data_IF_562647988608
#
_entry.id   IF_562647988608
#
_cell.length_a   1.000
_cell.length_b   1.000
_cell.length_c   1.000
_cell.angle_alpha   90.00
_cell.angle_beta   90.00
_cell.angle_gamma   90.00
#
_symmetry.space_group_name_H-M   'P 1'
#
loop_
_entity.id
_entity.type
_entity.pdbx_description
1 polymer ?
#
# COMPACT_ATOMS: atom_id res chain seq x y z
N UNK A 1 -39.92 10.17 31.60
CA UNK A 1 -39.33 11.17 29.81
C UNK A 1 -39.23 10.27 28.77
N UNK A 2 -40.07 10.49 27.93
CA UNK A 2 -39.44 9.56 26.87
C UNK A 2 -38.01 9.55 25.99
N UNK A 3 -36.94 8.48 25.44
CA UNK A 3 -36.61 8.39 24.85
C UNK A 3 -36.73 10.03 23.55
N UNK A 4 -37.67 9.85 22.90
CA UNK A 4 -37.49 10.55 22.14
C UNK A 4 -37.60 12.71 22.53
N UNK A 5 -38.24 12.13 23.57
CA UNK A 5 -38.35 13.96 24.24
C UNK A 5 -36.67 14.04 24.69
N UNK A 6 -35.93 13.57 24.95
CA UNK A 6 -34.11 13.49 25.35
C UNK A 6 -33.64 14.23 24.03
N UNK A 7 -33.84 13.08 22.52
CA UNK A 7 -32.93 13.05 21.84
C UNK A 7 -33.59 15.21 20.85
N UNK A 8 -34.81 15.29 21.52
CA UNK A 8 -35.70 16.09 21.05
C UNK A 8 -34.80 17.54 21.64
N UNK A 9 -34.38 17.46 22.99
CA UNK A 9 -33.89 18.22 23.79
C UNK A 9 -32.26 18.77 23.35
N UNK A 10 -31.81 17.62 23.22
CA UNK A 10 -30.62 17.56 22.69
C UNK A 10 -29.73 18.35 21.71
N UNK A 11 -31.20 18.25 20.55
CA UNK A 11 -30.88 18.94 19.22
C UNK A 11 -31.31 20.56 19.63
N UNK A 12 -32.29 21.09 20.28
CA UNK A 12 -32.43 22.09 20.77
C UNK A 12 -31.35 23.08 21.33
N UNK A 13 -30.70 22.13 22.38
CA UNK A 13 -29.45 22.32 23.29
C UNK A 13 -28.08 22.61 22.17
N UNK A 14 -28.06 22.13 21.21
CA UNK A 14 -27.12 22.04 20.15
C UNK A 14 -27.52 23.35 19.21
N UNK A 15 -28.77 23.71 18.80
CA UNK A 15 -29.30 24.85 18.04
C UNK A 15 -28.99 26.05 19.05
N UNK A 16 -28.98 26.21 20.31
CA UNK A 16 -28.73 27.06 21.02
C UNK A 16 -27.14 27.76 21.53
N UNK A 17 -26.10 26.75 21.23
CA UNK A 17 -24.64 27.51 21.18
C UNK A 17 -24.19 26.42 19.97
N UNK A 18 -24.51 26.97 18.98
CA UNK A 18 -23.68 25.95 17.35
C UNK A 18 -22.20 26.43 17.50
N UNK A 19 -21.47 27.37 17.71
CA UNK A 19 -20.00 27.68 18.02
C UNK A 19 -19.72 26.39 18.88
N UNK A 20 -20.39 26.76 20.02
CA UNK A 20 -19.52 25.86 21.01
C UNK A 20 -19.41 24.14 20.53
N UNK A 21 -20.68 24.08 20.37
CA UNK A 21 -20.87 22.80 20.01
C UNK A 21 -19.86 21.91 19.14
N UNK A 22 -19.71 23.29 17.93
CA UNK A 22 -18.75 22.63 16.75
C UNK A 22 -17.65 22.47 17.03
N UNK A 23 -17.05 24.01 17.92
CA UNK A 23 -15.80 23.16 18.36
C UNK A 23 -15.19 22.18 19.05
N UNK A 24 -16.19 21.71 20.13
CA UNK A 24 -16.38 20.30 20.64
C UNK A 24 -15.90 19.29 19.99
N UNK A 25 -16.85 18.91 18.90
CA UNK A 25 -17.56 18.01 17.89
C UNK A 25 -15.90 17.91 16.96
N UNK A 26 -15.32 19.09 16.59
CA UNK A 26 -14.14 18.79 16.04
C UNK A 26 -13.32 18.15 16.64
N UNK A 27 -12.93 17.94 17.57
CA UNK A 27 -12.46 16.99 18.07
C UNK A 27 -12.26 15.26 18.04
N UNK A 28 -13.90 14.95 17.79
CA UNK A 28 -14.08 13.92 17.49
C UNK A 28 -14.01 13.63 16.40
N UNK A 29 -14.53 14.55 15.39
CA UNK A 29 -14.94 14.71 13.99
C UNK A 29 -13.59 14.30 13.73
N UNK A 30 -12.44 14.53 13.93
CA UNK A 30 -11.21 14.90 13.36
C UNK A 30 -10.54 13.28 13.85
N UNK A 31 -10.88 13.09 14.88
CA UNK A 31 -10.44 11.38 15.64
C UNK A 31 -10.99 10.41 14.79
N UNK A 32 -12.38 10.37 14.70
CA UNK A 32 -13.11 9.32 14.04
C UNK A 32 -12.63 9.23 12.23
N UNK A 33 -12.77 11.07 11.79
CA UNK A 33 -12.52 10.50 10.07
C UNK A 33 -10.90 10.07 10.13
N UNK A 34 -9.49 10.35 10.95
CA UNK A 34 -8.46 10.00 11.15
C UNK A 34 -8.56 8.69 10.88
N UNK A 35 -9.29 7.72 11.70
CA UNK A 35 -9.53 5.75 11.53
C UNK A 35 -10.12 5.49 10.53
N UNK A 36 -11.11 6.58 10.22
CA UNK A 36 -11.98 5.92 8.89
C UNK A 36 -10.63 6.15 7.73
N UNK A 37 -10.22 7.37 7.60
CA UNK A 37 -9.12 7.35 6.32
C UNK A 37 -8.30 6.83 6.22
N UNK A 38 -7.44 5.99 7.37
CA UNK A 38 -6.27 4.96 7.72
C UNK A 38 -7.31 3.81 7.07
N UNK A 39 -7.97 3.29 7.70
CA UNK A 39 -8.42 2.16 7.55
C UNK A 39 -8.85 2.17 5.98
N UNK A 40 -9.12 3.08 5.34
CA UNK A 40 -9.88 3.18 3.65
C UNK A 40 -8.34 3.20 3.11
N UNK A 41 -7.22 4.15 3.82
CA UNK A 41 -5.78 4.10 2.99
C UNK A 41 -4.96 2.55 2.97
N UNK A 42 -5.03 1.75 4.51
CA UNK A 42 -4.39 0.31 4.70
C UNK A 42 -5.02 -0.45 3.10
N UNK A 43 -6.58 -0.58 3.03
CA UNK A 43 -7.45 -1.15 2.06
C UNK A 43 -6.89 -0.95 0.72
N UNK A 44 -6.74 0.53 0.43
CA UNK A 44 -5.86 0.45 -0.42
C UNK A 44 -4.10 -0.22 -1.35
N UNK A 45 -3.52 0.35 0.16
CA UNK A 45 -2.50 -0.11 0.23
C UNK A 45 -2.18 -1.59 0.18
N UNK A 46 -3.09 -2.24 0.20
CA UNK A 46 -3.38 -3.89 0.39
C UNK A 46 -3.82 -4.20 -0.62
N UNK A 47 -4.67 -3.54 -1.79
CA UNK A 47 -5.18 -3.60 -2.74
C UNK A 47 -4.02 -3.44 -4.00
N UNK A 48 -3.65 -2.73 -3.88
CA UNK A 48 -2.11 -2.32 -5.32
C UNK A 48 -1.37 -2.84 -4.51
N UNK A 49 -0.53 -3.75 -3.50
CA UNK A 49 0.61 -4.80 -3.28
C UNK A 49 -0.20 -5.76 -3.96
N UNK A 50 -1.69 -6.35 -4.00
CA UNK A 50 -2.07 -7.62 -4.60
C UNK A 50 -2.45 -7.55 -6.04
N UNK A 51 -2.36 -6.28 -6.65
CA UNK A 51 -2.32 -5.62 -8.25
C UNK A 51 -0.81 -6.38 -8.88
N UNK A 52 0.11 -5.31 -7.63
CA UNK A 52 1.57 -5.49 -8.19
C UNK A 52 2.44 -6.73 -8.03
N UNK A 53 1.92 -8.18 -7.36
CA UNK A 53 2.11 -9.02 -7.34
C UNK A 53 1.26 -9.78 -8.42
N UNK A 54 -0.33 -10.16 -8.58
CA UNK A 54 -0.43 -10.51 -9.61
C UNK A 54 0.35 -10.34 -10.89
N UNK A 55 0.62 -8.43 -10.84
CA UNK A 55 0.94 -8.45 -12.36
C UNK A 55 2.85 -8.72 -12.42
N UNK A 56 3.48 -9.49 -11.40
CA UNK A 56 4.53 -9.81 -11.26
C UNK A 56 4.74 -11.34 -11.42
N UNK A 57 3.62 -12.28 -12.03
CA UNK A 57 4.00 -13.61 -11.64
C UNK A 57 3.19 -13.86 -10.49
N UNK A 58 2.50 -13.36 -9.55
CA UNK A 58 1.39 -13.90 -8.42
C UNK A 58 2.01 -14.65 -7.42
N UNK A 59 1.29 -15.08 -6.94
CA UNK A 59 2.11 -16.05 -6.03
C UNK A 59 3.12 -17.08 -5.64
N UNK A 60 3.08 -17.32 -7.18
CA UNK A 60 4.08 -18.67 -7.99
C UNK A 60 5.26 -17.83 -8.66
N UNK A 61 5.45 -16.79 -8.13
CA UNK A 61 6.83 -16.01 -8.61
C UNK A 61 7.96 -16.17 -6.89
N UNK A 62 9.07 -16.48 -7.35
CA UNK A 62 9.76 -16.64 -6.26
C UNK A 62 11.33 -16.35 -6.65
N UNK A 63 11.91 -15.15 -5.94
CA UNK A 63 13.05 -14.44 -6.27
C UNK A 63 14.26 -15.02 -5.38
N UNK A 64 15.29 -15.24 -5.96
CA UNK A 64 16.70 -15.96 -5.73
C UNK A 64 17.49 -14.52 -5.40
N UNK A 65 18.24 -14.22 -4.60
CA UNK A 65 19.41 -13.41 -4.70
C UNK A 65 20.97 -13.64 -3.63
N UNK A 66 21.95 -13.49 -3.96
CA UNK A 66 22.90 -13.31 -2.75
C UNK A 66 23.11 -12.56 -1.78
N UNK A 67 22.94 -12.62 -0.46
CA UNK A 67 23.16 -12.09 0.13
C UNK A 67 24.28 -11.72 1.30
N UNK A 68 24.59 -10.92 2.27
CA UNK A 68 25.92 -10.86 3.38
C UNK A 68 25.17 -11.90 4.59
N UNK A 69 25.70 -13.05 5.10
CA UNK A 69 25.55 -13.31 6.37
C UNK A 69 25.76 -12.62 7.36
N UNK A 70 25.11 -12.83 8.29
CA UNK A 70 24.84 -12.26 9.34
C UNK A 70 26.17 -11.77 10.49
N UNK A 71 26.98 -12.58 10.09
CA UNK A 71 28.89 -12.02 10.43
C UNK A 71 29.76 -12.52 9.67
N UNK A 72 29.95 -11.49 8.69
CA UNK A 72 30.70 -11.40 7.52
C UNK A 72 31.77 -11.54 7.69
N UNK A 73 33.08 -12.83 7.22
CA UNK A 73 34.51 -12.35 7.27
C UNK A 73 34.27 -10.99 6.11
N UNK A 74 33.72 -10.65 5.21
CA UNK A 74 34.07 -9.05 4.50
C UNK A 74 32.66 -8.92 4.44
N UNK A 75 32.59 -7.24 4.35
CA UNK A 75 31.54 -6.94 4.40
C UNK A 75 30.79 -6.41 2.85
N UNK A 76 31.59 -6.66 1.44
CA UNK A 76 31.08 -6.67 -0.20
C UNK A 76 31.48 -7.90 -0.77
N UNK A 77 30.51 -7.45 -1.84
CA UNK A 77 30.61 -8.61 -2.83
C UNK A 77 31.78 -8.58 -4.09
N UNK A 78 31.95 -9.82 -4.26
CA UNK A 78 32.80 -9.74 -5.21
C UNK A 78 32.21 -10.55 -6.55
N UNK A 79 32.83 -10.75 -8.02
CA UNK A 79 32.77 -11.05 -9.24
C UNK A 79 32.26 -12.65 -8.86
N UNK A 80 33.16 -13.28 -7.94
CA UNK A 80 32.84 -14.68 -8.02
C UNK A 80 32.23 -15.20 -6.58
N UNK A 81 31.68 -14.19 -6.47
CA UNK A 81 29.99 -14.71 -5.27
C UNK A 81 29.31 -14.93 -6.31
N UNK A 82 28.81 -13.82 -7.46
CA UNK A 82 27.93 -13.89 -8.09
C UNK A 82 27.52 -15.49 -8.70
N UNK A 83 25.90 -15.45 -9.09
CA UNK A 83 25.81 -16.50 -9.21
C UNK A 83 26.00 -17.16 -10.60
N UNK A 84 26.40 -17.81 -11.66
CA UNK A 84 26.95 -18.19 -12.47
C UNK A 84 25.62 -19.06 -13.20
N UNK A 85 25.54 -18.97 -14.80
CA UNK A 85 24.28 -19.29 -15.32
C UNK A 85 24.10 -21.30 -14.83
N UNK A 86 25.72 -21.94 -14.99
CA UNK A 86 25.17 -23.21 -14.84
C UNK A 86 24.68 -23.96 -13.27
N UNK A 87 24.75 -22.71 -12.34
CA UNK A 87 24.35 -23.00 -10.78
C UNK A 87 22.73 -22.65 -11.13
N UNK A 88 22.46 -21.46 -11.70
CA UNK A 88 21.04 -21.62 -11.90
C UNK A 88 20.30 -22.57 -12.55
N UNK A 89 20.99 -23.02 -14.11
CA UNK A 89 20.23 -23.78 -14.46
C UNK A 89 20.41 -25.32 -13.84
N UNK A 90 21.59 -25.33 -12.99
CA UNK A 90 21.21 -26.54 -12.07
C UNK A 90 20.34 -26.72 -11.19
N UNK A 91 19.46 -25.61 -10.50
CA UNK A 91 18.43 -25.23 -9.48
C UNK A 91 17.00 -26.07 -10.61
N UNK A 92 17.16 -25.48 -11.98
CA UNK A 92 15.73 -25.24 -12.85
C UNK A 92 15.71 -27.05 -12.56
N UNK A 93 16.94 -27.68 -13.42
CA UNK A 93 17.02 -29.23 -13.27
C UNK A 93 17.01 -29.98 -12.30
N UNK A 94 17.18 -29.80 -11.21
CA UNK A 94 17.11 -30.11 -9.91
C UNK A 94 15.81 -30.39 -9.57
N UNK A 95 14.33 -29.12 -9.23
CA UNK A 95 13.63 -28.65 -9.22
C UNK A 95 12.32 -28.94 -10.46
N UNK A 96 12.91 -29.72 -11.38
CA UNK A 96 11.95 -29.17 -12.99
C UNK A 96 10.52 -30.16 -13.04
N UNK A 97 10.57 -30.77 -11.48
CA UNK A 97 8.85 -30.91 -11.15
C UNK A 97 8.12 -29.63 -10.82
N UNK A 98 8.48 -29.05 -10.25
CA UNK A 98 8.15 -27.65 -9.44
C UNK A 98 8.28 -26.47 -10.55
N UNK A 99 9.36 -26.54 -11.10
CA UNK A 99 9.27 -25.39 -11.69
C UNK A 99 8.67 -25.17 -13.26
N UNK A 100 8.27 -23.99 -13.32
CA UNK A 100 7.50 -23.83 -14.49
C UNK A 100 7.95 -22.86 -15.72
N UNK A 101 8.93 -21.94 -15.24
CA UNK A 101 9.90 -21.17 -15.66
C UNK A 101 10.87 -20.45 -15.02
N UNK A 102 12.13 -20.10 -15.76
CA UNK A 102 13.70 -19.69 -14.84
C UNK A 102 13.50 -18.26 -15.82
N UNK A 103 13.22 -17.05 -14.61
CA UNK A 103 13.77 -15.86 -15.44
C UNK A 103 14.86 -15.34 -15.03
N UNK A 104 15.89 -15.34 -15.89
CA UNK A 104 17.03 -14.57 -15.80
C UNK A 104 17.16 -13.11 -16.06
N UNK A 105 17.73 -11.86 -15.03
CA UNK A 105 17.98 -10.63 -15.49
C UNK A 105 19.13 -10.53 -15.18
N UNK A 106 20.08 -9.82 -16.12
CA UNK A 106 21.41 -10.11 -16.33
C UNK A 106 21.81 -8.40 -15.84
N UNK A 107 21.16 -7.26 -15.95
CA UNK A 107 21.38 -6.15 -15.83
C UNK A 107 19.99 -5.67 -16.23
N UNK A 108 20.43 -4.41 -15.74
CA UNK A 108 19.28 -2.91 -16.14
C UNK A 108 20.55 -1.69 -16.42
N UNK A 109 20.28 -1.24 -17.64
CA UNK A 109 21.22 -0.19 -17.95
C UNK A 109 20.46 1.18 -18.54
N UNK A 110 20.93 2.47 -18.55
CA UNK A 110 20.51 3.20 -18.99
C UNK A 110 20.82 3.75 -20.06
N UNK A 111 20.33 4.00 -21.19
CA UNK A 111 20.78 4.13 -22.63
C UNK A 111 19.63 5.35 -22.77
N UNK A 112 19.46 5.73 -24.10
CA UNK A 112 18.98 6.40 -24.52
C UNK A 112 18.66 6.09 -26.18
N UNK A 113 17.38 6.83 -26.91
CA UNK A 113 17.50 6.75 -28.37
C UNK A 113 16.89 8.30 -28.84
N UNK A 114 17.15 8.03 -30.20
CA UNK A 114 16.93 9.60 -31.02
C UNK A 114 15.64 9.36 -31.61
N UNK A 115 14.59 10.57 -31.37
CA UNK A 115 13.29 10.61 -32.11
C UNK A 115 13.32 12.12 -32.70
N UNK A 116 13.45 12.29 -34.31
CA UNK A 116 13.96 13.22 -34.69
C UNK A 116 14.89 14.36 -34.25
N UNK A 117 14.77 15.01 -33.18
CA UNK A 117 15.70 15.75 -33.04
C UNK A 117 15.84 15.87 -31.26
N UNK A 118 14.88 15.01 -30.78
CA UNK A 118 14.48 15.17 -28.99
C UNK A 118 15.45 13.70 -28.72
N UNK A 119 16.33 13.38 -27.61
CA UNK A 119 16.97 12.28 -26.79
C UNK A 119 15.96 11.88 -26.28
N UNK A 120 15.54 10.53 -26.28
CA UNK A 120 14.46 10.27 -25.32
C UNK A 120 15.14 8.87 -24.18
N UNK A 121 15.01 8.96 -23.09
CA UNK A 121 15.23 8.61 -22.01
C UNK A 121 14.86 6.67 -22.24
N UNK A 122 15.69 5.37 -22.34
CA UNK A 122 15.52 4.59 -22.16
C UNK A 122 16.09 3.57 -20.60
N UNK A 123 15.14 2.47 -20.63
CA UNK A 123 15.90 1.52 -19.41
C UNK A 123 15.95 0.09 -20.18
N UNK A 124 17.14 -0.31 -20.58
CA UNK A 124 16.87 -1.82 -21.08
C UNK A 124 17.23 -2.53 -20.24
N UNK A 125 15.67 -3.55 -19.90
CA UNK A 125 16.79 -4.69 -19.30
C UNK A 125 17.01 -5.66 -20.08
N UNK A 126 17.83 -6.73 -19.51
CA UNK A 126 18.87 -7.76 -20.42
C UNK A 126 18.39 -8.83 -19.73
N UNK A 127 17.41 -9.80 -20.44
CA UNK A 127 16.49 -10.82 -19.83
C UNK A 127 16.62 -12.21 -20.45
N UNK A 128 15.90 -12.75 -19.98
CA UNK A 128 15.41 -14.59 -20.48
C UNK A 128 14.35 -14.67 -21.19
N UNK A 129 14.11 -15.37 -21.97
CA UNK A 129 12.74 -15.62 -22.40
C UNK A 129 11.74 -16.26 -21.52
N UNK A 130 11.89 -16.56 -19.77
CA UNK A 130 11.02 -16.66 -18.71
C UNK A 130 10.58 -15.55 -17.92
N UNK A 131 11.38 -14.54 -18.65
CA UNK A 131 10.99 -13.30 -18.01
C UNK A 131 9.75 -12.84 -18.36
N UNK A 132 9.21 -13.45 -19.76
CA UNK A 132 7.59 -12.87 -20.16
C UNK A 132 6.66 -13.38 -18.89
N UNK A 133 6.53 -14.69 -18.36
CA UNK A 133 6.06 -15.44 -17.37
C UNK A 133 6.24 -14.49 -15.79
N UNK A 134 7.57 -14.11 -15.62
CA UNK A 134 7.66 -13.18 -14.57
C UNK A 134 6.35 -11.81 -14.83
N UNK A 135 6.96 -11.21 -16.15
CA UNK A 135 6.38 -9.49 -15.94
C UNK A 135 4.57 -9.86 -16.43
N UNK A 136 4.00 -10.96 -16.64
CA UNK A 136 2.99 -11.46 -16.93
C UNK A 136 2.45 -10.16 -18.04
N UNK A 137 3.15 -9.42 -18.27
CA UNK A 137 3.28 -8.60 -19.55
C UNK A 137 2.85 -9.34 -20.91
N UNK A 138 1.54 -9.03 -21.62
CA UNK A 138 1.19 -9.72 -22.48
C UNK A 138 2.00 -9.07 -23.95
N UNK A 139 2.46 -10.12 -25.20
CA UNK A 139 2.85 -9.28 -26.15
C UNK A 139 1.72 -8.99 -26.95
N UNK A 140 1.77 -7.83 -27.44
CA UNK A 140 0.32 -7.44 -28.12
C UNK A 140 0.11 -7.80 -29.58
N UNK A 141 1.60 -7.81 -30.40
CA UNK A 141 2.17 -7.87 -31.45
C UNK A 141 3.48 -8.11 -32.27
N UNK A 142 3.41 -9.42 -32.64
CA UNK A 142 5.16 -9.54 -33.01
C UNK A 142 5.07 -11.14 -31.93
N UNK A 143 6.12 -11.34 -31.73
CA UNK A 143 6.52 -12.22 -30.91
C UNK A 143 7.72 -11.60 -29.57
N UNK A 144 7.82 -12.28 -28.52
CA UNK A 144 8.31 -12.16 -27.18
C UNK A 144 9.99 -12.80 -28.07
N UNK A 145 11.10 -12.41 -26.85
CA UNK A 145 12.41 -12.96 -26.92
C UNK A 145 12.05 -14.26 -26.95
N UNK A 146 12.95 -15.06 -27.87
CA UNK A 146 12.79 -16.62 -27.54
C UNK A 146 14.60 -17.09 -27.29
N UNK A 147 14.86 -18.36 -26.92
CA UNK A 147 16.13 -19.06 -26.90
C UNK A 147 17.06 -19.45 -27.77
N UNK A 148 16.50 -19.04 -29.13
CA UNK A 148 17.17 -18.79 -30.32
C UNK A 148 17.61 -17.64 -30.28
N UNK A 149 17.59 -16.59 -29.97
CA UNK A 149 18.03 -15.31 -29.27
C UNK A 149 18.92 -14.97 -28.69
N UNK A 150 18.72 -15.65 -27.64
CA UNK A 150 19.09 -15.86 -26.63
C UNK A 150 20.80 -16.67 -27.14
N UNK A 151 20.80 -18.02 -27.37
CA UNK A 151 21.75 -18.62 -28.22
C UNK A 151 22.48 -18.01 -28.83
N UNK A 152 22.16 -17.35 -29.88
CA UNK A 152 22.77 -16.40 -31.21
C UNK A 152 22.86 -15.20 -30.52
N UNK A 153 23.25 -14.90 -29.25
CA UNK A 153 22.84 -13.34 -29.41
C UNK A 153 22.77 -12.48 -30.07
N UNK A 154 21.33 -12.82 -30.39
CA UNK A 154 20.46 -11.48 -31.74
C UNK A 154 20.24 -10.14 -30.94
N UNK A 155 20.75 -9.70 -32.29
CA UNK A 155 20.22 -7.93 -31.44
C UNK A 155 18.58 -7.88 -32.00
N UNK A 156 18.04 -8.03 -30.97
CA UNK A 156 16.11 -8.08 -31.38
C UNK A 156 16.02 -7.19 -29.92
N UNK A 157 14.99 -6.51 -30.02
CA UNK A 157 14.07 -5.88 -28.95
C UNK A 157 12.43 -5.87 -28.66
N UNK A 158 12.14 -5.93 -27.56
CA UNK A 158 10.75 -5.56 -27.78
C UNK A 158 10.22 -4.44 -26.68
N UNK A 159 9.58 -3.72 -27.53
CA UNK A 159 9.16 -2.41 -27.08
C UNK A 159 7.92 -2.03 -26.24
N UNK A 160 7.46 -1.49 -25.49
CA UNK A 160 6.10 -1.08 -25.21
C UNK A 160 5.08 -0.38 -26.27
N UNK A 161 4.05 -0.68 -26.54
CA UNK A 161 2.45 -0.15 -27.43
C UNK A 161 2.98 1.20 -27.48
N UNK A 162 3.20 2.09 -26.24
CA UNK A 162 3.56 3.54 -26.36
C UNK A 162 4.54 4.18 -26.71
N UNK A 163 5.74 3.21 -26.70
CA UNK A 163 7.22 4.17 -27.47
C UNK A 163 7.47 3.15 -29.25
N UNK A 164 6.16 2.18 -29.64
CA UNK A 164 5.71 2.21 -30.77
C UNK A 164 5.07 3.16 -31.33
N UNK A 165 3.50 3.47 -30.81
CA UNK A 165 3.10 4.62 -31.55
C UNK A 165 4.07 6.15 -31.13
N UNK A 166 4.96 6.31 -30.67
CA UNK A 166 5.87 7.52 -29.95
C UNK A 166 6.94 7.42 -31.52
N UNK A 167 7.42 6.11 -31.68
CA UNK A 167 8.83 6.19 -32.81
C UNK A 167 8.38 5.71 -34.21
N UNK A 168 7.11 5.37 -34.10
CA UNK A 168 6.90 4.40 -35.24
C UNK A 168 5.60 5.11 -36.14
N UNK A 169 5.17 5.62 -35.23
CA UNK A 169 3.24 5.84 -35.53
C UNK A 169 2.50 5.16 -35.37
N UNK A 170 2.54 4.09 -35.73
CA UNK A 170 1.94 2.36 -35.27
C UNK A 170 2.27 1.26 -34.54
N UNK A 171 1.51 0.19 -34.26
CA UNK A 171 1.92 -1.14 -33.55
C UNK A 171 2.58 -1.75 -35.25
N UNK A 172 1.78 -1.32 -36.08
CA UNK A 172 1.89 -1.88 -37.17
C UNK A 172 3.13 -1.89 -37.95
N UNK A 173 3.47 -0.34 -38.03
CA UNK A 173 4.65 -0.24 -38.60
C UNK A 173 6.24 -0.14 -37.70
N UNK A 174 6.05 -0.66 -36.60
CA UNK A 174 7.04 -0.62 -35.63
C UNK A 174 7.81 -1.97 -35.76
N UNK A 175 6.68 -2.84 -36.08
CA UNK A 175 7.66 -4.53 -36.18
C UNK A 175 8.54 -4.61 -37.30
N UNK A 176 9.89 -5.12 -37.09
CA UNK A 176 10.87 -5.24 -38.01
C UNK A 176 11.80 -4.37 -38.04
N UNK A 177 11.15 -3.11 -37.51
CA UNK A 177 12.15 -1.37 -37.67
C UNK A 177 13.51 -1.71 -36.66
N UNK A 178 14.53 -1.40 -36.75
CA UNK A 178 15.60 -0.74 -36.59
C UNK A 178 14.86 0.36 -34.88
N UNK A 179 15.49 -0.36 -33.62
CA UNK A 179 15.62 1.01 -33.16
C UNK A 179 17.15 0.95 -32.51
N UNK A 180 17.72 2.04 -32.99
CA UNK A 180 19.13 2.65 -32.57
C UNK A 180 18.77 2.96 -30.94
N UNK A 181 19.91 2.20 -30.16
CA UNK A 181 20.04 2.70 -28.65
C UNK A 181 21.53 2.62 -28.21
N UNK A 182 21.34 4.37 -28.01
CA UNK A 182 22.93 4.57 -27.32
C UNK A 182 22.70 4.43 -25.83
N UNK A 183 24.51 3.45 -26.03
CA UNK A 183 24.59 2.90 -24.24
C UNK A 183 26.22 3.22 -24.46
N UNK A 184 26.74 3.86 -22.82
CA UNK A 184 28.21 3.75 -22.52
C UNK A 184 28.91 4.15 -24.36
N UNK A 185 28.10 5.17 -24.51
CA UNK A 185 28.73 6.56 -25.79
C UNK A 185 28.99 5.54 -26.93
N UNK A 186 28.88 4.55 -27.02
CA UNK A 186 28.21 3.54 -28.60
C UNK A 186 26.97 3.82 -28.82
N UNK A 187 26.83 3.38 -30.21
CA UNK A 187 25.24 2.71 -30.71
C UNK A 187 25.32 2.00 -31.26
N UNK A 188 24.10 1.08 -30.91
CA UNK A 188 23.53 -0.31 -31.23
C UNK A 188 22.42 -0.45 -31.32
N UNK A 189 22.50 -1.01 -32.89
CA UNK A 189 21.03 -1.40 -33.43
C UNK A 189 20.16 -2.41 -33.39
N UNK A 190 19.06 -2.47 -32.94
CA UNK A 190 17.95 -3.64 -32.47
C UNK A 190 16.93 -3.73 -33.59
N UNK A 191 16.71 -4.77 -33.11
CA UNK A 191 15.60 -5.27 -34.49
C UNK A 191 13.90 -5.17 -33.66
N UNK A 192 13.07 -4.78 -33.87
CA UNK A 192 11.63 -4.65 -32.95
C UNK A 192 11.09 -5.95 -33.71
N UNK A 193 11.63 -6.87 -32.47
CA UNK A 193 10.50 -8.44 -33.04
C UNK A 193 9.28 -8.17 -32.13
N UNK A 194 9.04 -7.59 -31.33
CA UNK A 194 7.75 -7.47 -30.30
C UNK A 194 6.96 -6.23 -29.66
N UNK A 195 5.81 -6.19 -29.51
CA UNK A 195 5.02 -4.95 -28.66
C UNK A 195 4.34 -5.69 -27.58
N UNK A 196 4.94 -4.66 -26.34
CA UNK A 196 3.97 -5.33 -25.06
C UNK A 196 2.99 -3.73 -24.78
N UNK A 197 2.31 -4.70 -24.29
CA UNK A 197 1.02 -3.70 -23.29
C UNK A 197 1.46 -2.92 -21.79
N UNK A 198 1.97 -1.60 -22.23
CA UNK A 198 2.08 -1.02 -20.75
C UNK A 198 1.08 -0.51 -20.20
N UNK A 199 0.99 -1.18 -18.97
CA UNK A 199 -0.34 -1.23 -18.09
C UNK A 199 0.60 -0.91 -17.04
N UNK A 200 0.32 0.32 -16.32
CA UNK A 200 0.87 1.01 -14.89
C UNK A 200 -0.75 1.10 -14.46
N UNK A 201 -1.23 0.20 -13.27
CA UNK A 201 -1.88 -0.03 -12.39
C UNK A 201 -1.72 0.81 -10.52
N UNK A 202 -2.83 0.94 -10.26
CA UNK A 202 -2.71 1.54 -8.83
C UNK A 202 -1.72 2.64 -8.28
N UNK A 203 -1.29 2.57 -7.21
CA UNK A 203 -0.68 3.00 -6.46
C UNK A 203 0.89 3.27 -7.10
N UNK A 204 1.33 2.35 -8.18
CA UNK A 204 2.43 2.67 -9.24
C UNK A 204 2.52 3.58 -10.29
N UNK A 205 0.98 3.58 -10.86
CA UNK A 205 0.84 4.79 -11.45
C UNK A 205 0.88 6.05 -10.93
N UNK A 206 -0.02 6.04 -10.08
CA UNK A 206 0.08 7.51 -9.12
C UNK A 206 1.67 7.60 -8.88
N UNK A 207 2.13 7.14 -8.47
CA UNK A 207 4.01 7.06 -8.07
C UNK A 207 4.61 7.59 -9.31
N UNK A 208 4.63 7.00 -10.51
CA UNK A 208 5.27 7.64 -11.31
C UNK A 208 4.85 8.46 -12.09
N UNK A 209 3.92 8.91 -12.01
CA UNK A 209 2.95 10.55 -12.11
C UNK A 209 3.27 11.92 -11.59
N UNK A 210 3.01 11.67 -10.32
CA UNK A 210 4.03 12.42 -8.83
C UNK A 210 5.54 12.14 -9.33
N UNK A 211 6.33 11.88 -9.44
CA UNK A 211 7.67 11.56 -9.83
C UNK A 211 7.98 12.22 -11.13
N UNK A 212 7.36 12.50 -12.00
CA UNK A 212 7.71 12.79 -13.32
C UNK A 212 8.37 12.17 -14.19
N UNK A 213 8.62 10.31 -13.84
CA UNK A 213 9.10 9.66 -14.52
C UNK A 213 8.34 8.90 -15.71
N UNK A 214 9.20 9.11 -17.04
CA UNK A 214 8.36 8.16 -17.76
C UNK A 214 8.68 7.06 -18.03
N UNK A 215 8.00 5.79 -17.33
CA UNK A 215 8.24 4.38 -17.05
C UNK A 215 7.91 3.22 -18.37
N UNK A 216 7.60 4.27 -19.01
CA UNK A 216 7.15 4.29 -20.67
C UNK A 216 8.43 3.56 -21.61
N UNK A 217 9.71 3.46 -21.15
CA UNK A 217 10.73 3.88 -21.86
C UNK A 217 11.14 2.51 -21.52
N UNK A 218 11.21 1.69 -20.80
CA UNK A 218 11.60 0.08 -20.67
C UNK A 218 11.80 -0.80 -22.19
N UNK A 219 13.23 -1.00 -22.48
CA UNK A 219 13.22 -1.53 -23.94
C UNK A 219 13.87 -3.37 -23.52
N UNK A 220 13.66 -4.19 -23.81
CA UNK A 220 14.00 -5.42 -23.41
C UNK A 220 14.67 -6.38 -24.44
N UNK A 221 15.67 -6.71 -24.06
CA UNK A 221 16.66 -7.48 -25.24
C UNK A 221 17.16 -8.43 -23.93
N UNK A 222 17.78 -9.92 -25.29
CA UNK A 222 18.16 -10.87 -24.63
C UNK A 222 19.88 -10.70 -24.08
N UNK A 223 19.54 -11.03 -22.61
CA UNK A 223 20.19 -11.06 -21.57
C UNK A 223 22.25 -11.45 -22.40
N UNK A 224 22.45 -12.63 -23.45
CA UNK A 224 23.68 -13.05 -24.09
C UNK A 224 24.25 -11.49 -24.56
N UNK A 225 22.72 -11.22 -25.57
CA UNK A 225 23.41 -9.80 -25.94
C UNK A 225 23.64 -8.56 -25.20
N UNK A 226 23.88 -8.37 -24.39
CA UNK A 226 24.11 -7.16 -23.32
C UNK A 226 25.61 -8.07 -22.64
N UNK A 227 25.11 -9.07 -22.63
CA UNK A 227 26.64 -9.45 -22.20
C UNK A 227 28.08 -9.32 -23.05
N UNK A 228 27.83 -9.90 -24.35
CA UNK A 228 28.55 -9.26 -25.54
C UNK A 228 28.80 -7.78 -26.00
N UNK A 229 27.90 -7.07 -25.93
CA UNK A 229 28.14 -5.43 -25.80
C UNK A 229 28.81 -5.01 -24.79
N UNK A 230 28.86 -5.38 -23.32
CA UNK A 230 29.79 -5.22 -22.26
C UNK A 230 31.30 -6.05 -22.43
N UNK A 231 31.22 -6.85 -23.10
CA UNK A 231 32.27 -7.84 -23.34
C UNK A 231 32.70 -8.51 -22.17
N UNK A 232 31.81 -9.16 -21.58
CA UNK A 232 31.83 -9.68 -20.21
C UNK A 232 31.67 -12.29 -20.98
N UNK A 233 32.90 -12.45 -20.71
CA UNK A 233 32.85 -13.53 -21.04
C UNK A 233 32.04 -14.86 -20.39
N UNK A 234 31.67 -14.17 -18.45
CA UNK A 234 30.88 -15.11 -17.55
C UNK A 234 30.17 -14.25 -17.25
N UNK A 235 28.77 -15.06 -17.24
CA UNK A 235 26.99 -14.53 -17.13
C UNK A 235 26.93 -15.27 -15.70
N UNK A 236 27.11 -13.93 -14.95
CA UNK A 236 27.06 -13.50 -13.78
C UNK A 236 25.77 -12.65 -13.31
N UNK A 237 25.26 -13.34 -12.56
CA UNK A 237 23.85 -12.92 -11.88
C UNK A 237 23.61 -12.64 -10.36
N UNK A 238 23.36 -11.63 -10.04
CA UNK A 238 23.17 -11.01 -8.37
C UNK A 238 21.76 -11.84 -7.79
N UNK A 239 20.53 -11.79 -8.84
CA UNK A 239 19.42 -12.79 -8.37
C UNK A 239 18.87 -13.30 -9.99
N UNK A 240 17.84 -14.09 -9.48
CA UNK A 240 17.31 -15.28 -10.48
C UNK A 240 15.96 -14.95 -9.89
N UNK A 241 14.72 -15.46 -10.86
CA UNK A 241 13.59 -15.62 -10.40
C UNK A 241 12.97 -16.68 -11.03
N UNK A 242 12.05 -17.56 -10.33
CA UNK A 242 11.82 -18.48 -10.44
C UNK A 242 10.10 -18.74 -10.30
N UNK A 243 9.33 -19.06 -11.18
CA UNK A 243 7.82 -19.22 -11.23
C UNK A 243 7.87 -20.68 -11.50
N UNK A 244 7.24 -21.14 -10.34
CA UNK A 244 6.68 -22.47 -9.90
C UNK A 244 5.17 -22.94 -10.15
N UNK A 245 5.41 -24.08 -10.91
CA UNK A 245 3.58 -24.19 -11.35
C UNK A 245 2.76 -24.28 -9.83
N UNK A 246 1.42 -24.49 -10.56
CA UNK A 246 0.32 -24.29 -10.16
C UNK A 246 0.10 -25.10 -8.48
N UNK A 247 -0.20 -24.48 -7.15
CA UNK A 247 -0.16 -25.94 -5.96
C UNK A 247 1.00 -26.65 -5.65
N UNK A 248 2.33 -25.52 -5.67
CA UNK A 248 3.76 -25.72 -5.31
C UNK A 248 3.82 -24.78 -4.47
N UNK A 249 4.04 -25.57 -3.34
CA UNK A 249 4.22 -24.33 -1.68
C UNK A 249 5.77 -23.59 -1.96
N UNK A 250 5.41 -22.32 -2.44
CA UNK A 250 6.53 -21.07 -2.31
C UNK A 250 7.43 -21.32 -1.58
N UNK A 251 6.91 -21.57 0.06
CA UNK A 251 7.65 -21.37 1.01
C UNK A 251 8.67 -22.33 1.27
N UNK A 252 7.89 -23.43 1.22
CA UNK A 252 8.84 -24.56 1.37
C UNK A 252 9.52 -24.71 -0.35
N UNK A 253 9.26 -24.87 -1.65
CA UNK A 253 10.51 -24.69 -2.48
C UNK A 253 11.30 -23.29 -2.19
N UNK A 254 10.87 -22.63 -1.61
CA UNK A 254 12.32 -21.26 -1.81
C UNK A 254 13.60 -21.82 -0.63
N UNK A 255 12.65 -22.66 0.40
CA UNK A 255 13.74 -23.26 1.55
C UNK A 255 14.50 -24.13 0.87
N UNK A 256 13.88 -24.98 -0.02
CA UNK A 256 14.64 -25.91 -0.26
C UNK A 256 15.27 -25.96 -1.56
N UNK A 257 15.35 -24.69 -2.36
CA UNK A 257 16.28 -24.07 -3.43
C UNK A 257 17.59 -23.43 -2.68
N UNK A 258 16.84 -22.54 -1.63
CA UNK A 258 18.09 -21.96 -1.01
C UNK A 258 19.11 -22.90 -0.02
N UNK A 259 18.30 -24.29 0.27
CA UNK A 259 19.30 -24.90 1.29
C UNK A 259 20.09 -25.83 0.37
N UNK A 260 20.15 -25.85 -0.72
CA UNK A 260 20.44 -26.48 -2.35
C UNK A 260 21.51 -25.82 -2.52
N UNK A 261 21.52 -25.05 -3.22
CA UNK A 261 22.25 -23.42 -3.40
C UNK A 261 23.32 -23.16 -2.10
N UNK A 262 23.07 -23.22 -1.27
CA UNK A 262 23.92 -23.08 0.15
C UNK A 262 24.98 -23.92 0.43
N UNK A 263 24.36 -25.33 0.17
CA UNK A 263 25.15 -26.22 0.94
C UNK A 263 25.89 -27.19 -0.78
N UNK A 264 25.67 -26.62 -1.72
CA UNK A 264 25.82 -26.90 -3.15
C UNK A 264 27.25 -26.08 -3.34
N UNK A 265 26.89 -24.97 -3.37
CA UNK A 265 27.74 -23.91 -3.63
C UNK A 265 28.13 -22.78 -3.26
N UNK A 266 27.70 -22.30 -2.19
CA UNK A 266 28.55 -21.32 -1.06
C UNK A 266 28.62 -22.03 -0.25
N UNK A 267 28.83 -23.52 0.39
CA UNK A 267 29.13 -23.83 1.91
C UNK A 267 30.65 -23.44 2.09
N UNK A 268 31.30 -23.45 1.52
CA UNK A 268 32.72 -22.57 1.93
C UNK A 268 32.96 -21.45 2.10
N UNK A 269 31.70 -20.54 1.15
CA UNK A 269 31.97 -19.03 1.25
C UNK A 269 31.67 -18.68 2.85
N UNK A 270 32.44 -17.59 3.48
CA UNK A 270 32.63 -17.20 4.90
C UNK A 270 31.32 -16.14 5.18
N UNK A 271 31.26 -15.23 3.82
CA UNK A 271 30.37 -14.02 3.52
C UNK A 271 29.39 -13.86 3.12
N UNK A 272 28.93 -15.09 2.17
CA UNK A 272 27.95 -14.72 1.61
C UNK A 272 27.03 -16.37 1.65
N UNK A 273 25.86 -15.94 0.94
CA UNK A 273 24.55 -17.45 1.34
C UNK A 273 23.46 -16.59 -0.20
N UNK A 274 22.89 -17.79 -0.44
CA UNK A 274 21.58 -17.26 -1.28
C UNK A 274 20.65 -16.90 0.07
N UNK A 275 19.49 -15.71 -0.16
CA UNK A 275 18.84 -15.12 0.86
C UNK A 275 17.17 -15.89 -0.82
N UNK A 276 16.02 -16.21 -0.49
CA UNK A 276 15.27 -15.63 -1.43
C UNK A 276 13.19 -15.10 -0.63
N UNK A 277 12.85 -14.48 -1.64
CA UNK A 277 12.01 -13.86 -1.29
C UNK A 277 10.84 -14.10 -1.72
N UNK A 278 9.44 -14.55 -1.09
CA UNK A 278 8.45 -14.90 -1.75
C UNK A 278 7.74 -13.61 -1.68
N UNK A 279 6.10 -13.91 -2.75
CA UNK A 279 5.08 -12.90 -2.54
C UNK A 279 4.61 -12.91 -0.92
N UNK A 280 4.26 -13.71 -0.20
CA UNK A 280 4.16 -13.94 0.77
C UNK A 280 4.85 -13.26 1.65
N UNK A 281 5.83 -13.50 1.81
CA UNK A 281 7.27 -13.19 2.96
C UNK A 281 6.95 -11.40 2.10
N UNK A 282 7.04 -10.61 1.47
CA UNK A 282 6.87 -9.68 0.93
C UNK A 282 5.38 -8.99 1.68
N UNK A 283 4.28 -9.55 1.37
CA UNK A 283 3.04 -9.46 2.13
C UNK A 283 3.25 -8.39 3.15
N UNK A 284 3.77 -9.98 4.29
CA UNK A 284 4.03 -9.85 5.66
C UNK A 284 4.76 -8.41 6.19
N UNK A 285 5.84 -8.27 5.16
CA UNK A 285 6.79 -7.11 5.64
C UNK A 285 5.87 -6.06 5.23
N UNK A 286 5.05 -6.06 4.53
CA UNK A 286 4.62 -4.89 3.92
C UNK A 286 3.27 -4.36 5.31
N UNK A 287 2.45 -5.92 5.67
CA UNK A 287 1.39 -5.86 6.63
C UNK A 287 2.02 -5.38 7.89
N UNK A 288 3.33 -5.65 8.25
CA UNK A 288 4.19 -5.13 9.50
C UNK A 288 4.38 -3.81 9.35
N UNK A 289 4.67 -3.24 8.37
CA UNK A 289 4.67 -1.68 7.76
C UNK A 289 3.34 -0.84 7.89
N UNK A 290 2.79 -1.44 7.51
CA UNK A 290 1.40 -0.56 7.48
C UNK A 290 0.74 -1.07 8.86
N UNK A 291 1.04 -1.68 9.95
CA UNK A 291 0.24 -2.00 10.73
C UNK A 291 1.20 -1.07 12.20
N UNK A 292 2.34 -0.86 11.80
CA UNK A 292 3.06 0.31 12.23
C UNK A 292 2.53 1.57 12.49
N UNK A 293 2.56 1.63 10.93
CA UNK A 293 1.80 3.14 10.45
C UNK A 293 0.37 3.73 11.32
N UNK A 294 -0.26 2.17 11.23
CA UNK A 294 -2.21 2.31 11.36
C UNK A 294 -1.79 2.47 13.42
N UNK A 295 -1.16 1.78 13.75
CA UNK A 295 -0.73 2.31 15.09
C UNK A 295 -0.36 3.37 15.64
N UNK A 296 0.79 4.08 15.03
CA UNK A 296 1.11 5.39 15.61
C UNK A 296 -0.20 6.84 15.08
N UNK A 297 -0.97 6.50 13.62
CA UNK A 297 -2.21 7.16 13.53
C UNK A 297 -3.02 7.06 14.61
N UNK A 298 -3.80 5.61 14.89
CA UNK A 298 -4.00 5.41 16.17
C UNK A 298 -3.90 5.85 17.40
N UNK A 299 -2.97 6.26 17.76
CA UNK A 299 -2.41 6.86 18.85
C UNK A 299 -2.92 8.39 18.97
N UNK A 300 -2.31 8.93 17.82
CA UNK A 300 -2.94 10.46 17.25
C UNK A 300 -4.89 10.75 17.36
N UNK A 301 -5.39 9.61 17.05
CA UNK A 301 -6.79 9.62 17.26
C UNK A 301 -7.18 9.75 18.21
N UNK A 302 -6.59 8.52 18.72
CA UNK A 302 -6.91 8.38 20.38
C UNK A 302 -6.74 10.13 21.49
N UNK A 303 -5.19 10.39 21.00
CA UNK A 303 -5.24 11.70 21.71
C UNK A 303 -6.77 12.88 21.63
N UNK A 304 -6.59 12.73 20.16
CA UNK A 304 -7.42 13.47 19.83
C UNK A 304 -8.99 13.59 19.97
N UNK A 305 -9.53 12.43 19.78
CA UNK A 305 -10.92 11.69 21.13
C UNK A 305 -11.01 11.94 22.34
N UNK A 306 -9.89 11.80 22.93
CA UNK A 306 -9.77 12.39 24.82
C UNK A 306 -10.24 13.99 24.32
N UNK A 307 -9.33 14.59 23.98
CA UNK A 307 -9.92 16.49 23.63
C UNK A 307 -11.06 16.73 23.24
N UNK A 308 -11.30 16.14 22.51
CA UNK A 308 -12.97 16.43 22.05
C UNK A 308 -14.07 16.37 23.09
N UNK A 309 -13.76 14.76 23.74
CA UNK A 309 -14.43 13.96 24.70
C UNK A 309 -14.18 15.10 25.98
N UNK A 310 -13.34 15.96 25.89
CA UNK A 310 -12.95 16.74 27.25
C UNK A 310 -13.76 17.75 26.98
N UNK A 311 -13.57 18.27 25.94
CA UNK A 311 -14.71 19.20 25.32
C UNK A 311 -16.18 19.14 25.33
N UNK A 312 -16.85 18.23 25.16
CA UNK A 312 -17.90 17.52 25.33
C UNK A 312 -18.13 17.67 26.94
N UNK A 313 -17.45 17.17 27.56
CA UNK A 313 -17.56 17.23 29.20
C UNK A 313 -17.76 18.64 29.65
N UNK A 314 -16.82 19.83 28.73
CA UNK A 314 -17.08 20.67 29.42
C UNK A 314 -18.25 21.71 29.14
N UNK A 315 -18.73 21.36 27.72
CA UNK A 315 -19.86 21.96 27.45
C UNK A 315 -21.40 21.32 28.01
N UNK A 316 -21.28 20.28 29.01
CA UNK A 316 -22.26 19.67 29.63
C UNK A 316 -22.12 20.12 31.12
N UNK A 317 -20.75 20.26 31.47
CA UNK A 317 -20.74 20.86 32.92
C UNK A 317 -21.35 22.32 32.70
N UNK A 318 -21.26 23.39 31.35
CA UNK A 318 -21.71 25.05 30.90
C UNK A 318 -23.56 24.43 31.20
N UNK A 319 -23.80 23.50 30.20
CA UNK A 319 -25.39 23.01 30.19
C UNK A 319 -25.69 22.84 31.30
N UNK A 320 -25.68 22.24 32.37
CA UNK A 320 -26.24 21.85 33.60
C UNK A 320 -26.43 23.27 34.69
N UNK A 321 -24.76 24.24 34.79
CA UNK A 321 -24.88 25.73 35.35
C UNK A 321 -26.39 25.81 34.38
N UNK A 322 -26.48 26.14 33.25
CA UNK A 322 -27.63 26.98 33.08
C UNK A 322 -28.92 26.37 33.20
N UNK A 323 -28.78 25.30 33.34
CA UNK A 323 -30.00 24.88 33.64
C UNK A 323 -30.07 24.21 35.16
N UNK A 324 -29.69 24.82 35.58
CA UNK A 324 -29.81 24.38 37.26
C UNK A 324 -31.20 24.45 37.80
N UNK A 325 -32.08 25.62 37.76
CA UNK A 325 -33.17 25.97 37.59
C UNK A 325 -34.07 24.53 37.42
N UNK A 326 -34.16 24.41 35.90
CA UNK A 326 -35.24 23.46 35.63
C UNK A 326 -34.57 22.31 36.40
N UNK A 327 -33.13 21.78 36.55
CA UNK A 327 -33.16 20.86 37.22
C UNK A 327 -33.60 20.51 38.65
N UNK A 328 -33.87 21.91 38.93
CA UNK A 328 -34.46 21.93 40.77
C UNK A 328 -35.64 21.59 40.64
N UNK A 329 -36.61 22.42 39.89
CA UNK A 329 -38.09 21.92 39.46
C UNK A 329 -38.10 20.47 38.90
N UNK A 330 -37.43 19.75 38.02
CA UNK A 330 -38.01 18.50 37.96
C UNK A 330 -37.68 17.57 39.41
N UNK A 331 -36.26 17.48 40.04
CA UNK A 331 -36.28 16.79 41.48
C UNK A 331 -37.73 17.49 42.56
N UNK A 332 -37.90 18.75 42.37
CA UNK A 332 -38.95 19.17 43.23
C UNK A 332 -39.88 18.55 43.26
N UNK A 333 -40.72 18.14 41.96
CA UNK A 333 -41.67 17.46 41.46
C UNK A 333 -41.32 15.86 41.82
N UNK A 334 -40.47 15.09 42.06
CA UNK A 334 -40.15 13.63 42.57
C UNK A 334 -39.09 13.17 41.73
N UNK A 335 -38.28 14.08 40.30
CA UNK A 335 -37.98 13.09 39.53
C UNK A 335 -36.82 12.44 40.71
N UNK A 336 -36.24 11.43 40.13
CA UNK A 336 -34.89 10.30 40.43
C UNK A 336 -33.83 10.66 40.30
N UNK A 337 -32.69 10.20 41.11
CA UNK A 337 -31.21 10.85 40.48
C UNK A 337 -31.14 10.45 39.09
N UNK A 338 -31.51 8.86 39.26
CA UNK A 338 -31.02 8.39 38.11
C UNK A 338 -32.22 9.06 36.43
N UNK A 339 -32.87 9.20 36.68
CA UNK A 339 -33.46 10.14 35.54
C UNK A 339 -32.81 11.26 34.88
N UNK A 340 -32.09 12.55 35.79
CA UNK A 340 -31.45 13.14 35.57
C UNK A 340 -30.13 12.69 35.04
N UNK A 341 -29.64 11.68 35.64
CA UNK A 341 -28.21 11.37 35.45
C UNK A 341 -28.43 10.95 33.96
N UNK A 342 -29.46 9.55 33.45
CA UNK A 342 -30.12 9.22 31.96
C UNK A 342 -29.88 9.98 31.11
N UNK A 343 -30.63 11.26 31.38
CA UNK A 343 -31.31 12.41 30.61
C UNK A 343 -30.03 12.98 29.83
N UNK A 344 -28.86 13.52 31.08
CA UNK A 344 -27.40 14.28 30.76
C UNK A 344 -26.38 13.24 29.72
N UNK A 345 -26.29 11.75 29.98
CA UNK A 345 -25.79 10.68 29.12
C UNK A 345 -26.12 10.98 27.85
N UNK A 346 -27.34 10.50 27.91
CA UNK A 346 -28.38 10.39 26.30
C UNK A 346 -27.83 11.70 25.41
N UNK A 347 -27.84 13.18 26.09
CA UNK A 347 -27.57 14.31 25.57
C UNK A 347 -26.10 14.45 25.08
N UNK A 348 -25.33 13.72 26.11
CA UNK A 348 -23.60 14.05 25.61
C UNK A 348 -23.22 12.34 24.45
N UNK A 349 -23.74 11.34 24.44
CA UNK A 349 -23.91 10.10 23.49
C UNK A 349 -24.24 10.34 22.30
N UNK A 350 -25.57 11.55 22.34
CA UNK A 350 -26.00 12.22 20.82
C UNK A 350 -25.17 13.16 20.28
N UNK A 351 -24.58 14.31 21.14
CA UNK A 351 -23.58 14.85 20.67
C UNK A 351 -22.43 14.28 19.73
N UNK A 352 -21.86 13.47 20.51
CA UNK A 352 -20.48 12.18 20.47
C UNK A 352 -21.00 11.17 18.59
N UNK A 353 -22.44 10.68 19.00
CA UNK A 353 -22.92 9.88 17.43
C UNK A 353 -23.24 11.39 16.26
N UNK A 354 -23.65 12.40 16.62
CA UNK A 354 -23.33 13.45 15.47
C UNK A 354 -22.22 13.70 15.10
N UNK A 355 -20.84 13.73 16.10
CA UNK A 355 -19.75 14.41 15.74
C UNK A 355 -18.98 12.68 14.79
N UNK A 356 -19.26 11.73 15.73
CA UNK A 356 -18.87 10.48 14.91
C UNK A 356 -19.40 10.38 13.71
N UNK A 357 -20.67 10.89 13.24
CA UNK A 357 -21.68 10.26 11.81
C UNK A 357 -20.59 11.40 11.07
N UNK A 358 -20.51 12.52 11.46
CA UNK A 358 -19.98 13.99 10.97
C UNK A 358 -18.41 13.35 10.08
N UNK A 359 -17.57 12.48 11.26
CA UNK A 359 -16.36 12.19 10.59
C UNK A 359 -16.38 11.14 10.39
N UNK A 360 -17.45 9.71 10.09
CA UNK A 360 -17.35 9.08 9.12
C UNK A 360 -17.40 9.60 7.76
N UNK A 361 -18.61 10.13 7.25
CA UNK A 361 -18.52 11.01 6.68
C UNK A 361 -17.01 11.53 5.46
N UNK A 362 -16.96 12.68 6.57
CA UNK A 362 -15.55 13.11 5.93
C UNK A 362 -14.61 12.37 6.09
N UNK A 363 -14.07 11.11 6.57
CA UNK A 363 -13.30 9.93 6.67
C UNK A 363 -13.33 9.26 5.27
N UNK A 364 -14.25 9.44 4.94
CA UNK A 364 -14.57 8.69 3.80
C UNK A 364 -14.49 9.37 2.36
N UNK A 365 -14.31 10.71 2.55
CA UNK A 365 -14.47 11.26 1.25
C UNK A 365 -12.83 11.37 1.19
N UNK A 366 -12.13 12.14 2.47
CA UNK A 366 -10.79 12.01 2.63
C UNK A 366 -10.17 10.64 1.56
N UNK A 367 -10.67 9.94 2.83
CA UNK A 367 -10.27 8.41 1.60
C UNK A 367 -10.24 8.03 0.62
N UNK A 368 -11.06 8.84 0.28
CA UNK A 368 -12.09 8.61 -1.52
C UNK A 368 -10.82 9.74 -2.20
N UNK A 369 -10.58 10.61 -1.53
CA UNK A 369 -9.77 11.33 -2.81
C UNK A 369 -8.77 11.09 -2.84
N UNK A 370 -7.78 10.62 -1.72
CA UNK A 370 -6.50 9.95 -1.57
C UNK A 370 -6.27 8.74 -3.02
N UNK A 371 -7.57 8.21 -2.69
CA UNK A 371 -7.34 6.81 -3.93
C UNK A 371 -7.44 7.42 -5.07
N UNK A 372 -8.72 8.48 -5.49
CA UNK A 372 -8.49 8.97 -6.47
C UNK A 372 -7.32 9.67 -6.80
N UNK A 373 -6.36 10.34 -6.14
CA UNK A 373 -4.95 10.53 -6.44
C UNK A 373 -4.05 9.69 -6.36
N UNK A 374 -4.03 8.04 -5.84
CA UNK A 374 -3.62 7.19 -6.23
C UNK A 374 -3.79 6.12 -7.02
N UNK A 375 -5.26 6.42 -8.07
CA UNK A 375 -5.88 5.56 -9.13
C UNK A 375 -6.49 4.12 -8.28
N UNK A 376 -6.65 4.35 -7.42
CA UNK A 376 -7.29 3.00 -6.43
C UNK A 376 -8.74 3.83 -5.68
N UNK A 377 -8.94 2.67 -6.23
CA UNK A 377 -10.94 2.92 -5.29
C UNK A 377 -10.73 1.80 -3.91
N UNK A 378 -11.03 2.32 -2.66
CA UNK A 378 -11.53 1.34 -1.27
C UNK A 378 -12.91 2.12 -1.13
N UNK A 379 -13.51 1.17 -0.52
CA UNK A 379 -14.32 1.63 0.49
C UNK A 379 -14.02 1.03 1.88
N UNK A 380 -14.18 1.67 3.24
CA UNK A 380 -14.13 1.53 4.40
C UNK A 380 -14.66 0.72 5.05
N UNK A 381 -13.89 -0.34 5.88
CA UNK A 381 -14.46 -1.95 6.11
C UNK A 381 -15.72 -1.82 6.97
N UNK A 382 -17.20 -2.31 6.95
CA UNK A 382 -18.09 -2.39 7.38
C UNK A 382 -17.57 -2.45 9.52
N UNK A 383 -16.81 -3.07 9.65
CA UNK A 383 -16.01 -2.84 10.60
C UNK A 383 -15.28 -2.55 11.07
N UNK A 384 -14.71 -1.11 10.63
CA UNK A 384 -14.35 0.07 10.81
C UNK A 384 -15.16 1.35 11.34
N UNK A 385 -16.36 1.12 10.33
CA UNK A 385 -17.05 1.81 10.97
C UNK A 385 -18.23 1.39 12.04
N UNK A 386 -18.31 0.47 12.52
CA UNK A 386 -18.88 0.11 13.99
C UNK A 386 -18.00 -0.22 15.04
N UNK A 387 -16.78 0.22 14.64
CA UNK A 387 -16.19 0.56 15.33
C UNK A 387 -15.76 1.82 16.02
N UNK A 388 -15.79 2.76 15.43
CA UNK A 388 -16.10 4.48 14.99
C UNK A 388 -17.06 4.27 15.86
N UNK A 389 -18.34 4.05 15.31
CA UNK A 389 -19.78 4.13 15.87
C UNK A 389 -19.96 3.79 17.40
N UNK A 390 -18.99 2.56 18.02
CA UNK A 390 -19.22 2.24 18.88
C UNK A 390 -17.91 3.28 19.99
N UNK A 391 -17.31 3.48 19.28
CA UNK A 391 -15.86 4.51 20.48
C UNK A 391 -16.49 5.47 20.36
N UNK A 392 -17.39 6.21 19.60
CA UNK A 392 -18.08 7.88 19.56
C UNK A 392 -19.21 7.38 20.90
N UNK A 393 -19.83 6.76 20.85
CA UNK A 393 -20.66 6.43 22.28
C UNK A 393 -20.21 6.13 23.28
N UNK A 394 -19.03 5.35 23.12
CA UNK A 394 -18.13 4.78 24.77
C UNK A 394 -17.61 6.39 25.15
N UNK A 395 -17.01 6.95 24.19
CA UNK A 395 -16.57 8.67 24.91
C UNK A 395 -18.28 9.55 25.24
N UNK A 396 -18.81 9.32 24.52
CA UNK A 396 -19.79 10.42 25.17
C UNK A 396 -20.52 9.40 26.40
N UNK A 397 -20.70 8.21 26.60
CA UNK A 397 -21.58 7.64 28.20
C UNK A 397 -19.64 8.30 29.26
N UNK A 398 -18.43 7.90 28.40
CA UNK A 398 -17.40 8.84 29.64
C UNK A 398 -17.48 9.87 30.17
N UNK A 399 -17.24 10.65 29.02
CA UNK A 399 -17.08 12.39 29.43
C UNK A 399 -17.95 12.76 29.76
N UNK A 400 -19.86 12.17 29.04
CA UNK A 400 -21.00 13.02 29.73
C UNK A 400 -21.62 12.57 31.53
N UNK A 401 -20.69 11.00 31.77
CA UNK A 401 -21.23 10.66 32.93
C UNK A 401 -21.04 11.54 34.36
N UNK A 402 -19.50 12.18 34.31
CA UNK A 402 -19.22 13.23 35.40
C UNK A 402 -20.24 14.84 35.24
N UNK A 403 -20.12 15.44 34.21
CA UNK A 403 -21.79 16.23 34.29
C UNK A 403 -23.03 15.60 34.92
N UNK A 404 -23.54 14.35 34.18
CA UNK A 404 -24.62 13.52 34.34
C UNK A 404 -24.39 13.49 35.74
N UNK A 405 -23.60 12.90 36.52
CA UNK A 405 -23.51 13.14 37.84
C UNK A 405 -23.69 14.10 38.81
N UNK A 406 -22.68 14.85 38.58
CA UNK A 406 -22.71 16.28 39.07
C UNK A 406 -24.42 17.42 39.15
N UNK A 407 -24.89 16.85 37.40
CA UNK A 407 -26.68 17.95 37.59
C UNK A 407 -27.25 16.92 38.67
N UNK A 408 -27.57 15.56 38.64
CA UNK A 408 -28.20 15.12 39.19
C UNK A 408 -27.80 14.72 41.28
N UNK A 409 -26.83 15.52 41.62
CA UNK A 409 -27.03 15.36 42.69
C UNK A 409 -27.10 17.15 43.24
N UNK A 410 -27.80 18.10 42.51
CA UNK A 410 -27.77 19.04 42.75
C UNK A 410 -28.80 19.29 44.21
N UNK A 411 -29.33 19.97 45.01
CA UNK A 411 -29.90 19.95 45.95
C UNK A 411 -31.23 21.14 45.86
N UNK A 412 -32.31 20.30 45.75
CA UNK A 412 -33.59 20.88 45.05
C UNK A 412 -33.52 22.66 45.12
N UNK A 413 -33.54 22.66 46.99
CA UNK A 413 -33.93 24.04 47.18
C UNK A 413 -32.36 25.04 47.04
N UNK A 414 -31.58 24.31 46.49
CA UNK A 414 -30.08 25.47 46.07
C UNK A 414 -30.43 26.06 44.87
N UNK A 415 -31.05 24.81 44.21
CA UNK A 415 -30.84 25.04 42.69
C UNK A 415 -31.79 25.87 42.50
N UNK A 416 -33.13 26.08 43.13
CA UNK A 416 -34.52 27.34 42.85
C UNK A 416 -34.03 28.76 43.17
N UNK A 417 -32.71 28.23 43.85
CA UNK A 417 -32.53 29.91 44.53
C UNK A 417 -31.14 30.56 43.78
N UNK A 418 -30.92 29.62 42.58
CA UNK A 418 -29.96 30.67 41.36
C UNK A 418 -30.68 31.25 40.54
N UNK A 419 -29.71 32.71 40.92
CA UNK A 419 -30.38 33.66 39.66
C UNK A 419 -29.66 33.64 38.23
#
# INVERSE_FOLDING_TARGET
MNFIENVKLAFASLKANKMRALLTMLGIIIGISSVIMINTMGSIMENSVNDIFDSQGGANLVGFQITLKPNPVRDYYTQSDLMTEDMIYNVAERFSDDVDALSLIYGTDSATTRFKREKLDLVVYSISPGYLKQSMTGVIKGRYISDKDVTKRGKVCVISDKQAIKLYGSLDNAIGQTLSIDMNNQSYDFTVVGIYEYQLTGMMSAMVNMMGEDWNNEVYIPYTTMAEIQGDSDLNFFYFYVNIKDGVNATQFAEDVKDYMNNRFYRNNDSIEVYYATAEQQMEMMGEILGLVSMVISVIAGISLVVGGIGVMNIMLVSVTERTREIGVRKALGAPNSAIRTQFIIESVIICLIGGAIGIVSGILLGNLVGLLMDATATPSVGAILLAVTFSMAIGVFFGFYPANRAAKLDPIEALRYE
#
